data_IF_228786948655
#
_entry.id   IF_228786948655
#
_cell.length_a   1.000
_cell.length_b   1.000
_cell.length_c   1.000
_cell.angle_alpha   90.00
_cell.angle_beta   90.00
_cell.angle_gamma   90.00
#
_symmetry.space_group_name_H-M   'P 1'
#
loop_
_entity.id
_entity.type
_entity.pdbx_description
1 polymer ?
#
# COMPACT_ATOMS: atom_id res chain seq x y z
N UNK A 1 19.42 -11.52 -8.46
CA UNK A 1 19.16 -12.12 -9.19
C UNK A 1 18.57 -11.04 -9.96
N UNK A 2 17.47 -10.49 -9.49
CA UNK A 2 16.58 -9.21 -10.52
C UNK A 2 16.83 -8.11 -10.81
N UNK A 3 18.41 -7.65 -11.12
CA UNK A 3 18.88 -6.47 -11.50
C UNK A 3 19.19 -6.48 -12.85
N UNK A 4 19.55 -7.72 -13.42
CA UNK A 4 19.91 -8.27 -14.67
C UNK A 4 18.78 -8.31 -15.77
N UNK A 5 17.73 -8.48 -15.26
CA UNK A 5 16.85 -8.49 -16.28
C UNK A 5 16.09 -7.08 -16.27
N UNK A 6 16.32 -6.42 -15.89
CA UNK A 6 16.19 -4.77 -15.65
C UNK A 6 16.87 -3.91 -16.94
N UNK A 7 18.18 -4.44 -17.04
CA UNK A 7 19.31 -3.63 -17.96
C UNK A 7 19.31 -3.82 -19.67
N UNK A 8 18.04 -5.09 -19.92
CA UNK A 8 18.08 -5.57 -21.73
C UNK A 8 16.67 -4.91 -22.57
N UNK A 9 16.01 -4.33 -21.80
CA UNK A 9 14.77 -3.72 -22.17
C UNK A 9 14.11 -2.33 -21.85
N UNK A 10 15.64 -0.96 -22.53
CA UNK A 10 14.59 0.32 -22.99
C UNK A 10 14.60 0.27 -24.61
N UNK A 11 15.70 -0.54 -25.21
CA UNK A 11 16.47 -0.23 -26.49
C UNK A 11 15.05 -1.08 -27.04
N UNK A 12 14.88 -2.46 -26.63
CA UNK A 12 13.87 -3.47 -27.60
C UNK A 12 12.66 -2.52 -27.67
N UNK A 13 12.22 -2.64 -26.24
CA UNK A 13 10.99 -1.75 -26.76
C UNK A 13 10.78 -0.50 -27.37
N UNK A 14 11.92 0.36 -27.44
CA UNK A 14 11.75 1.00 -28.71
C UNK A 14 11.76 0.97 -30.14
N UNK A 15 12.82 -0.30 -30.23
CA UNK A 15 12.89 -1.03 -31.73
C UNK A 15 11.28 -1.85 -32.15
N UNK A 16 10.56 -2.14 -31.29
CA UNK A 16 8.76 -2.52 -31.30
C UNK A 16 8.05 -1.69 -31.58
N UNK A 17 7.90 -0.59 -30.96
CA UNK A 17 6.87 0.54 -31.02
C UNK A 17 7.51 0.98 -32.52
N UNK A 18 8.84 1.29 -32.89
CA UNK A 18 9.01 1.91 -34.40
C UNK A 18 8.23 0.77 -35.33
N UNK A 19 8.39 -0.44 -35.27
CA UNK A 19 7.70 -1.31 -36.21
C UNK A 19 6.05 -1.28 -36.12
N UNK A 20 6.02 -0.75 -35.67
CA UNK A 20 3.60 -0.48 -35.87
C UNK A 20 2.87 0.71 -35.68
N UNK A 21 4.34 2.31 -36.09
CA UNK A 21 3.90 3.21 -36.73
C UNK A 21 3.62 3.29 -38.34
N UNK A 22 2.37 3.86 -38.55
CA UNK A 22 2.33 3.97 -39.75
C UNK A 22 2.37 5.12 -40.26
N UNK A 23 2.67 6.17 -39.20
CA UNK A 23 3.39 7.73 -39.02
C UNK A 23 4.35 7.81 -38.37
N UNK A 24 5.42 9.03 -38.87
CA UNK A 24 7.09 9.17 -38.16
C UNK A 24 6.69 10.10 -36.70
N UNK A 25 4.91 10.44 -36.71
CA UNK A 25 4.95 10.77 -35.79
C UNK A 25 4.02 10.59 -34.63
N UNK A 26 3.86 9.36 -34.93
CA UNK A 26 2.60 8.30 -33.96
C UNK A 26 3.68 7.25 -33.10
N UNK A 27 4.67 7.13 -34.45
CA UNK A 27 6.17 6.62 -33.82
C UNK A 27 6.90 7.10 -32.27
N UNK A 28 6.59 8.66 -32.89
CA UNK A 28 8.05 9.18 -31.65
C UNK A 28 6.32 9.22 -30.36
N UNK A 29 5.61 9.41 -30.52
CA UNK A 29 5.07 8.91 -29.55
C UNK A 29 4.24 8.25 -29.03
N UNK A 30 4.46 6.77 -29.70
CA UNK A 30 4.30 5.20 -28.89
C UNK A 30 5.74 5.22 -28.49
N UNK A 31 6.77 5.49 -28.82
CA UNK A 31 8.41 4.97 -27.72
C UNK A 31 8.15 5.84 -26.38
N UNK A 32 8.10 6.91 -26.70
CA UNK A 32 8.20 7.76 -25.35
C UNK A 32 7.02 7.20 -24.12
N UNK A 33 6.10 6.82 -25.06
CA UNK A 33 5.05 6.44 -24.05
C UNK A 33 5.38 4.98 -23.37
N UNK A 34 5.69 4.19 -24.23
CA UNK A 34 6.45 2.73 -23.34
C UNK A 34 7.62 3.14 -22.28
N UNK A 35 8.52 4.00 -22.73
CA UNK A 35 9.15 4.66 -21.92
C UNK A 35 8.74 5.03 -20.15
N UNK A 36 7.65 5.96 -20.80
CA UNK A 36 7.03 6.10 -19.41
C UNK A 36 6.07 5.19 -18.55
N UNK A 37 5.51 4.53 -19.56
CA UNK A 37 4.88 3.32 -18.94
C UNK A 37 5.61 2.35 -17.85
N UNK A 38 6.46 2.01 -18.48
CA UNK A 38 7.74 1.50 -17.78
C UNK A 38 7.97 1.73 -16.14
N UNK A 39 8.15 3.51 -16.25
CA UNK A 39 8.74 4.00 -15.22
C UNK A 39 7.81 3.14 -13.79
N UNK A 40 8.40 3.10 -13.01
CA UNK A 40 8.01 2.24 -11.26
C UNK A 40 8.04 2.99 -10.51
N UNK A 41 8.59 4.43 -10.79
CA UNK A 41 8.99 5.74 -9.46
C UNK A 41 8.49 6.92 -10.35
N UNK A 42 8.21 7.83 -8.83
CA UNK A 42 7.67 9.34 -9.33
C UNK A 42 9.53 9.92 -10.00
N UNK A 43 11.02 9.47 -9.22
CA UNK A 43 11.94 9.62 -9.88
C UNK A 43 12.34 9.34 -11.01
N UNK A 44 12.28 8.01 -11.25
CA UNK A 44 11.88 7.65 -12.89
C UNK A 44 11.45 8.69 -13.69
N UNK A 45 10.29 8.44 -13.71
CA UNK A 45 9.20 9.49 -14.60
C UNK A 45 9.86 11.10 -14.66
N UNK A 46 10.60 11.99 -13.41
CA UNK A 46 11.41 12.67 -13.56
C UNK A 46 12.46 12.41 -14.43
N UNK A 47 13.11 11.46 -14.17
CA UNK A 47 14.54 11.00 -15.69
C UNK A 47 14.27 11.06 -16.91
N UNK A 48 13.11 10.93 -16.95
CA UNK A 48 12.70 11.23 -18.85
C UNK A 48 11.83 12.05 -19.13
N UNK A 49 11.97 13.44 -18.37
CA UNK A 49 11.95 14.78 -18.23
C UNK A 49 12.82 15.28 -19.08
N UNK A 50 12.82 16.11 -19.84
CA UNK A 50 14.42 17.16 -20.09
C UNK A 50 15.34 17.57 -18.82
N UNK A 51 16.34 17.43 -19.03
CA UNK A 51 16.87 18.37 -18.22
C UNK A 51 16.42 19.22 -17.73
N UNK A 52 16.72 19.91 -18.88
CA UNK A 52 15.93 21.76 -18.84
C UNK A 52 14.90 22.24 -17.98
N UNK A 53 13.54 21.12 -18.35
CA UNK A 53 12.90 21.59 -17.59
C UNK A 53 12.70 20.75 -16.31
N UNK A 54 13.35 19.29 -15.99
CA UNK A 54 13.09 18.78 -14.55
C UNK A 54 12.97 19.75 -13.55
N UNK A 55 13.88 20.98 -13.18
CA UNK A 55 13.37 21.72 -12.13
C UNK A 55 12.48 22.92 -11.93
N UNK A 56 12.01 22.65 -13.22
CA UNK A 56 10.45 23.37 -12.29
C UNK A 56 9.69 22.78 -12.42
N UNK A 57 9.47 21.55 -13.37
CA UNK A 57 8.29 20.55 -13.43
C UNK A 57 8.58 19.71 -11.83
N UNK A 58 9.37 19.42 -11.45
CA UNK A 58 9.32 18.48 -10.58
C UNK A 58 8.81 18.97 -8.93
N UNK A 59 8.46 20.04 -8.48
CA UNK A 59 7.37 20.72 -7.48
C UNK A 59 6.08 20.15 -7.81
N UNK A 60 5.59 20.80 -9.10
CA UNK A 60 3.72 20.61 -9.61
C UNK A 60 3.66 19.36 -9.68
N UNK A 61 5.03 18.23 -10.37
CA UNK A 61 4.60 16.54 -10.41
C UNK A 61 4.18 16.13 -8.65
N UNK A 62 5.02 16.49 -7.83
CA UNK A 62 5.32 16.20 -6.64
C UNK A 62 3.28 16.61 -6.17
N UNK A 63 3.68 17.93 -6.18
CA UNK A 63 1.94 18.44 -5.98
C UNK A 63 1.32 17.41 -6.35
N UNK A 64 1.38 16.72 -7.88
CA UNK A 64 0.24 15.38 -8.30
C UNK A 64 0.04 14.05 -7.50
N UNK A 65 1.77 13.79 -6.94
CA UNK A 65 1.60 12.87 -6.20
C UNK A 65 1.28 13.03 -5.18
N UNK A 66 1.06 13.82 -3.91
CA UNK A 66 0.50 14.39 -3.03
C UNK A 66 -1.22 14.48 -3.04
N UNK A 67 -1.69 14.97 -4.13
CA UNK A 67 -3.40 14.92 -4.07
C UNK A 67 -3.54 13.50 -4.55
N UNK A 68 -2.78 12.76 -5.58
CA UNK A 68 -3.05 11.24 -5.74
C UNK A 68 -3.35 10.45 -4.29
N UNK A 69 -2.00 10.70 -3.59
CA UNK A 69 -1.99 10.04 -1.79
C UNK A 69 -3.37 9.97 -1.29
N UNK A 70 -3.40 11.99 -0.64
CA UNK A 70 -4.81 11.78 -0.41
C UNK A 70 -5.49 11.10 -1.09
N UNK A 71 -6.28 11.24 -2.01
CA UNK A 71 -7.13 10.37 -2.81
C UNK A 71 -7.58 9.15 -2.65
N UNK A 72 -6.24 8.50 -2.42
CA UNK A 72 -6.15 6.84 -2.20
C UNK A 72 -6.51 6.55 -0.84
N UNK A 73 -6.31 7.44 -0.01
CA UNK A 73 -6.81 7.47 1.44
C UNK A 73 -8.00 7.86 1.54
N UNK A 74 -8.37 8.86 1.40
CA UNK A 74 -9.81 8.77 1.16
C UNK A 74 -11.07 7.74 0.53
N UNK A 75 -10.57 7.39 -0.34
CA UNK A 75 -11.15 6.23 -1.28
C UNK A 75 -10.94 4.79 -0.14
N UNK A 76 -9.82 4.62 0.44
CA UNK A 76 -9.97 3.94 2.05
C UNK A 76 -10.83 3.79 2.91
N UNK A 77 -10.64 5.28 3.09
CA UNK A 77 -11.52 5.72 4.07
C UNK A 77 -13.39 5.78 3.98
N UNK A 78 -13.32 5.81 2.63
CA UNK A 78 -14.75 6.15 2.13
C UNK A 78 -15.54 4.54 2.21
N UNK A 79 -14.64 3.70 1.74
CA UNK A 79 -14.97 1.97 1.60
C UNK A 79 -14.74 1.68 2.79
N UNK A 80 -14.03 1.79 3.85
CA UNK A 80 -14.34 1.38 5.07
C UNK A 80 -15.64 1.55 5.95
N UNK A 81 -15.95 2.87 5.66
CA UNK A 81 -17.38 3.35 5.91
C UNK A 81 -18.52 2.60 5.45
N UNK A 82 -18.29 2.80 4.19
CA UNK A 82 -19.14 1.77 3.21
C UNK A 82 -19.32 0.42 4.01
N UNK A 83 -18.27 -0.11 4.04
CA UNK A 83 -18.54 -1.67 4.63
C UNK A 83 -19.06 -1.62 5.96
N UNK A 84 -18.88 -0.31 7.19
CA UNK A 84 -19.43 -0.08 8.36
C UNK A 84 -21.02 -0.51 8.56
N UNK A 85 -21.39 0.36 7.18
CA UNK A 85 -22.61 0.80 6.58
C UNK A 85 -23.55 -0.59 6.29
N UNK A 86 -23.09 -1.44 5.38
CA UNK A 86 -23.30 -2.23 4.80
C UNK A 86 -23.66 -3.71 5.61
N UNK A 87 -22.43 -3.52 6.83
CA UNK A 87 -22.55 -4.56 8.37
C UNK A 87 -23.33 -3.82 9.23
N UNK A 88 -24.21 -2.76 8.93
CA UNK A 88 -24.83 -2.59 10.16
C UNK A 88 -24.15 -1.99 11.44
N UNK A 89 -23.12 -1.69 11.35
CA UNK A 89 -22.37 -1.26 12.52
C UNK A 89 -22.11 -0.05 12.73
N UNK A 90 -21.54 0.59 13.86
CA UNK A 90 -20.94 2.22 13.68
C UNK A 90 -19.58 2.28 13.35
N UNK A 91 -18.89 3.69 12.78
CA UNK A 91 -17.44 3.08 12.87
C UNK A 91 -17.07 3.83 13.98
N UNK A 92 -16.11 3.75 14.89
CA UNK A 92 -15.33 4.14 16.10
C UNK A 92 -15.81 6.03 16.23
N UNK A 93 -15.56 6.44 14.96
CA UNK A 93 -16.17 8.16 14.81
C UNK A 93 -17.14 8.58 15.74
N UNK A 94 -17.68 7.15 15.39
CA UNK A 94 -19.49 7.64 16.52
C UNK A 94 -19.28 7.07 17.61
N UNK A 95 -20.50 8.12 18.42
CA UNK A 95 -19.94 7.39 19.97
C UNK A 95 -21.02 6.63 20.23
N UNK A 96 -20.88 5.24 20.87
CA UNK A 96 -21.20 4.33 20.91
C UNK A 96 -22.84 4.49 21.86
N UNK A 97 -21.99 5.19 22.95
CA UNK A 97 -22.96 5.51 24.17
C UNK A 97 -24.16 6.33 23.98
N UNK A 98 -25.25 5.66 24.13
CA UNK A 98 -26.38 6.28 23.62
C UNK A 98 -26.88 7.30 25.35
N UNK A 99 -27.64 8.36 25.26
CA UNK A 99 -27.79 9.63 25.97
C UNK A 99 -28.75 8.62 27.04
N UNK A 100 -28.38 8.55 28.18
CA UNK A 100 -29.60 8.13 28.90
C UNK A 100 -30.10 9.15 30.01
N UNK A 101 -31.27 9.21 30.18
CA UNK A 101 -32.09 10.06 31.20
C UNK A 101 -31.31 10.34 32.61
N UNK A 102 -30.96 10.67 33.37
CA UNK A 102 -30.58 10.70 35.01
C UNK A 102 -32.09 11.03 35.36
N UNK A 103 -33.06 9.73 35.54
CA UNK A 103 -34.70 9.79 36.15
C UNK A 103 -34.57 8.91 37.32
N UNK A 104 -35.16 9.29 38.12
CA UNK A 104 -35.33 8.53 39.72
C UNK A 104 -35.55 6.89 39.62
N UNK A 105 -35.11 6.06 40.46
CA UNK A 105 -35.43 5.07 40.07
C UNK A 105 -36.55 4.31 40.37
N UNK A 106 -37.42 4.61 41.30
CA UNK A 106 -39.08 4.67 40.94
C UNK A 106 -39.87 5.14 39.73
N UNK A 107 -39.45 6.44 38.82
CA UNK A 107 -39.76 6.92 37.77
C UNK A 107 -39.05 5.91 36.33
N UNK A 108 -38.38 5.81 36.63
CA UNK A 108 -37.33 4.66 35.72
C UNK A 108 -38.27 3.68 35.31
N UNK A 109 -38.94 2.79 36.46
CA UNK A 109 -39.45 1.86 36.58
C UNK A 109 -41.26 1.76 35.65
N UNK A 110 -41.49 2.76 35.35
CA UNK A 110 -42.70 3.62 35.91
C UNK A 110 -43.39 3.37 34.27
N UNK A 111 -44.00 2.83 33.53
CA UNK A 111 -44.66 3.33 32.18
C UNK A 111 -44.39 4.66 31.39
N UNK A 112 -44.44 5.84 31.82
CA UNK A 112 -44.16 7.10 31.78
C UNK A 112 -42.77 7.64 31.50
N UNK A 113 -41.83 6.55 32.90
CA UNK A 113 -40.19 7.28 32.11
C UNK A 113 -39.82 5.44 32.00
N UNK A 114 -40.19 4.67 31.11
CA UNK A 114 -39.64 3.92 30.41
C UNK A 114 -40.37 4.13 28.22
N UNK A 115 -41.27 4.69 28.38
CA UNK A 115 -41.88 5.66 27.39
C UNK A 115 -41.13 6.89 26.97
N UNK A 116 -40.50 7.35 28.01
CA UNK A 116 -39.33 8.82 27.91
C UNK A 116 -37.98 8.46 27.76
N UNK A 117 -37.68 6.88 28.08
CA UNK A 117 -36.08 6.80 27.85
C UNK A 117 -36.03 5.89 26.47
N UNK A 118 -37.42 5.02 25.87
CA UNK A 118 -37.52 5.05 24.81
C UNK A 118 -37.18 6.45 23.38
N UNK A 119 -37.97 6.86 23.68
CA UNK A 119 -38.00 8.29 22.90
C UNK A 119 -36.52 8.75 23.05
N UNK A 120 -36.07 9.01 24.25
CA UNK A 120 -34.25 9.54 23.91
C UNK A 120 -33.34 8.78 23.00
N UNK A 121 -33.68 7.29 23.39
CA UNK A 121 -32.78 6.17 22.97
C UNK A 121 -33.18 6.72 21.45
N UNK A 122 -34.14 6.23 20.84
CA UNK A 122 -34.89 6.95 19.54
C UNK A 122 -34.25 7.86 18.81
N UNK A 123 -34.48 8.94 19.33
CA UNK A 123 -33.43 10.68 19.38
C UNK A 123 -32.04 10.03 18.93
N UNK A 124 -31.48 9.36 19.87
CA UNK A 124 -30.08 9.25 20.11
C UNK A 124 -29.22 8.03 18.89
N UNK A 125 -30.42 6.92 18.43
CA UNK A 125 -30.21 6.48 17.85
C UNK A 125 -30.32 7.48 16.12
N UNK A 126 -31.53 7.96 15.93
CA UNK A 126 -31.76 8.85 14.44
C UNK A 126 -30.35 9.57 14.22
N UNK A 127 -30.14 10.56 15.35
CA UNK A 127 -28.51 11.43 15.59
C UNK A 127 -27.69 10.65 14.81
N UNK A 128 -27.22 9.64 15.48
CA UNK A 128 -26.12 8.62 14.96
C UNK A 128 -25.90 8.64 13.76
N UNK A 129 -27.80 7.92 13.29
CA UNK A 129 -27.62 7.58 11.51
C UNK A 129 -27.48 8.89 10.43
N UNK A 130 -27.79 9.13 11.12
CA UNK A 130 -27.81 11.11 10.30
C UNK A 130 -26.36 11.39 10.50
N UNK A 131 -25.55 11.46 11.66
CA UNK A 131 -23.99 11.83 11.74
C UNK A 131 -23.53 10.98 10.61
N UNK A 132 -23.94 9.33 10.67
CA UNK A 132 -23.29 8.92 9.77
C UNK A 132 -23.06 8.92 8.39
N UNK A 133 -24.46 9.07 8.39
CA UNK A 133 -24.89 9.63 6.65
C UNK A 133 -24.43 10.84 6.09
N UNK A 134 -23.68 11.67 7.32
CA UNK A 134 -23.51 12.98 7.19
C UNK A 134 -22.27 12.63 6.23
N UNK A 135 -21.40 11.97 7.36
CA UNK A 135 -19.60 11.31 7.52
C UNK A 135 -19.66 10.73 5.99
N UNK A 136 -20.08 10.00 5.66
CA UNK A 136 -20.29 9.54 4.18
C UNK A 136 -20.67 10.44 3.25
N UNK A 137 -21.12 11.30 3.12
CA UNK A 137 -21.67 12.24 2.45
C UNK A 137 -20.33 12.81 1.95
N UNK A 138 -20.37 13.57 2.82
CA UNK A 138 -18.99 14.79 3.18
C UNK A 138 -17.21 13.55 2.79
N UNK A 139 -17.36 12.69 3.00
CA UNK A 139 -16.22 11.73 2.30
C UNK A 139 -16.41 11.90 0.90
N UNK A 140 -17.59 11.79 0.53
CA UNK A 140 -18.23 11.20 -1.21
C UNK A 140 -17.19 12.75 -1.78
N UNK A 141 -18.25 13.80 -0.89
CA UNK A 141 -17.54 15.02 -1.44
C UNK A 141 -15.90 15.33 -1.41
N UNK A 142 -15.48 15.19 -0.95
CA UNK A 142 -13.90 15.30 -0.57
C UNK A 142 -13.50 14.43 -1.62
N UNK A 143 -13.87 13.59 -1.73
CA UNK A 143 -12.94 11.98 -3.14
C UNK A 143 -13.86 13.25 -4.67
N UNK A 144 -14.58 13.52 -4.51
CA UNK A 144 -15.20 14.33 -5.98
C UNK A 144 -14.06 15.41 -6.32
N UNK A 145 -14.01 15.91 -5.06
CA UNK A 145 -13.05 17.54 -5.76
C UNK A 145 -11.17 16.73 -5.24
N UNK A 146 -10.94 15.71 -4.99
CA UNK A 146 -10.15 15.55 -5.20
C UNK A 146 -9.65 14.41 -6.65
N UNK A 147 -10.66 14.12 -7.05
CA UNK A 147 -10.50 13.60 -8.44
C UNK A 147 -11.18 14.66 -9.34
N UNK A 148 -11.69 15.96 -9.38
CA UNK A 148 -11.34 17.01 -10.09
C UNK A 148 -10.46 17.88 -10.56
N UNK A 149 -9.41 17.35 -9.26
CA UNK A 149 -8.35 18.11 -9.57
C UNK A 149 -6.88 17.20 -9.98
N UNK A 150 -7.05 16.18 -10.37
CA UNK A 150 -6.49 14.80 -10.95
C UNK A 150 -6.79 14.85 -12.59
N UNK A 151 -7.99 16.06 -12.92
CA UNK A 151 -8.46 15.86 -14.27
C UNK A 151 -7.73 16.21 -15.44
N UNK A 152 -7.46 15.13 -16.56
CA UNK A 152 -6.89 15.79 -17.61
C UNK A 152 -6.35 17.32 -18.14
N UNK A 153 -7.59 17.83 -18.11
CA UNK A 153 -7.88 19.28 -18.98
C UNK A 153 -7.51 20.23 -17.13
N UNK A 154 -7.91 19.52 -16.14
CA UNK A 154 -7.35 20.89 -14.66
C UNK A 154 -5.79 20.74 -14.53
N UNK A 155 -5.05 19.71 -14.76
CA UNK A 155 -3.70 19.50 -15.12
C UNK A 155 -2.74 19.94 -16.03
N UNK A 156 -3.81 20.14 -17.34
CA UNK A 156 -2.88 20.73 -18.42
C UNK A 156 -2.96 22.08 -18.02
N UNK A 157 -3.85 22.74 -17.88
CA UNK A 157 -4.37 23.98 -17.42
C UNK A 157 -2.89 24.52 -16.34
N UNK A 158 -2.76 23.54 -15.09
CA UNK A 158 -1.82 24.36 -14.02
C UNK A 158 -0.45 23.78 -14.78
N UNK A 159 -0.01 23.01 -15.28
CA UNK A 159 1.02 22.58 -16.03
C UNK A 159 1.20 23.73 -17.08
N UNK A 160 0.74 24.11 -18.12
CA UNK A 160 1.03 24.69 -19.16
C UNK A 160 1.55 25.96 -18.82
N UNK A 161 1.21 27.22 -17.92
CA UNK A 161 1.62 28.26 -17.64
C UNK A 161 3.44 28.14 -17.12
N UNK A 162 3.39 26.78 -16.32
CA UNK A 162 4.62 26.96 -15.84
C UNK A 162 6.35 26.31 -16.76
N UNK A 163 4.99 25.68 -17.67
CA UNK A 163 6.26 25.43 -19.30
C UNK A 163 6.62 26.74 -20.22
N UNK A 164 5.55 26.89 -20.10
CA UNK A 164 5.53 28.31 -21.01
C UNK A 164 6.50 29.79 -20.88
N UNK A 165 6.45 30.00 -18.72
CA UNK A 165 7.15 30.31 -18.25
C UNK A 165 9.00 29.89 -19.04
N UNK A 166 9.07 29.01 -18.83
CA UNK A 166 9.93 28.11 -18.72
C UNK A 166 10.86 28.35 -20.41
N UNK A 167 9.89 27.89 -21.26
CA UNK A 167 10.27 28.41 -22.04
C UNK A 167 10.76 29.43 -22.67
N UNK A 168 10.13 30.32 -22.49
CA UNK A 168 10.69 32.21 -22.78
C UNK A 168 11.82 32.17 -22.18
N UNK A 169 11.92 31.45 -21.05
CA UNK A 169 13.69 31.74 -20.24
C UNK A 169 14.47 30.81 -21.24
N UNK A 170 14.15 29.87 -21.62
CA UNK A 170 15.81 29.08 -22.47
C UNK A 170 15.17 29.84 -23.75
N UNK A 171 14.38 30.48 -24.15
CA UNK A 171 14.54 30.84 -25.51
C UNK A 171 15.50 32.04 -25.65
N UNK A 172 15.62 32.85 -24.31
CA UNK A 172 16.10 34.08 -24.14
C UNK A 172 17.92 33.88 -23.45
N UNK A 173 17.82 32.56 -22.98
CA UNK A 173 19.09 32.54 -22.46
C UNK A 173 20.00 31.19 -23.75
N UNK A 174 19.24 30.69 -24.16
CA UNK A 174 20.05 29.37 -25.46
C UNK A 174 20.20 29.74 -26.42
N UNK A 175 20.58 30.88 -26.90
CA UNK A 175 20.92 31.40 -28.72
C UNK A 175 21.95 30.14 -28.81
N UNK A 176 21.76 30.04 -30.58
CA UNK A 176 22.65 28.88 -30.62
C UNK A 176 23.72 30.22 -31.41
N UNK A 177 25.07 29.81 -31.75
CA UNK A 177 25.96 30.89 -32.67
C UNK A 177 25.66 30.38 -33.74
N UNK A 178 25.59 31.44 -34.94
CA UNK A 178 25.48 30.92 -36.40
C UNK A 178 26.81 31.58 -36.90
N UNK A 179 27.45 30.47 -37.52
CA UNK A 179 28.97 30.55 -37.92
C UNK A 179 28.97 29.83 -39.39
N UNK A 180 30.03 30.22 -40.29
CA UNK A 180 30.01 30.73 -41.47
C UNK A 180 31.18 30.02 -41.72
N UNK A 181 31.83 29.11 -42.76
CA UNK A 181 33.31 29.06 -43.19
C UNK A 181 33.69 29.74 -44.36
N UNK A 182 34.11 30.67 -44.37
CA UNK A 182 35.07 31.34 -45.47
C UNK A 182 36.42 31.01 -45.42
N UNK A 183 36.70 31.06 -47.31
CA UNK A 183 37.86 30.80 -47.44
C UNK A 183 39.18 31.99 -47.23
N UNK A 184 40.05 31.74 -46.29
CA UNK A 184 41.34 32.73 -45.67
C UNK A 184 42.24 32.70 -46.88
N UNK A 185 41.98 33.73 -47.37
CA UNK A 185 42.45 33.93 -48.81
C UNK A 185 43.97 34.76 -48.66
N UNK A 186 45.39 34.23 -49.11
CA UNK A 186 46.29 35.29 -48.87
C UNK A 186 46.89 36.56 -49.77
N UNK A 187 47.52 37.10 -49.45
CA UNK A 187 47.65 38.37 -50.13
C UNK A 187 47.42 38.48 -51.81
N UNK A 188 47.85 37.42 -52.32
CA UNK A 188 47.85 36.86 -53.35
C UNK A 188 46.39 36.21 -53.98
N UNK A 189 44.98 36.24 -53.18
CA UNK A 189 43.98 35.76 -53.23
C UNK A 189 43.93 34.05 -53.65
N UNK A 190 45.06 33.18 -53.72
CA UNK A 190 44.82 32.33 -53.19
C UNK A 190 44.62 31.74 -51.68
N UNK A 191 43.23 30.15 -51.74
CA UNK A 191 42.68 29.89 -50.62
C UNK A 191 44.09 29.18 -49.86
N UNK A 192 44.35 29.65 -48.41
CA UNK A 192 45.17 29.12 -47.64
C UNK A 192 44.51 27.49 -46.67
N UNK A 193 43.62 28.35 -46.47
CA UNK A 193 42.70 27.26 -45.36
C UNK A 193 40.84 27.76 -45.56
N UNK A 194 40.45 27.30 -44.31
CA UNK A 194 39.05 27.74 -44.03
C UNK A 194 38.85 28.39 -42.64
N UNK A 195 38.75 29.58 -42.42
CA UNK A 195 38.38 30.44 -41.02
C UNK A 195 36.39 30.32 -40.77
N UNK A 196 36.49 30.44 -39.76
CA UNK A 196 35.33 29.77 -38.81
C UNK A 196 34.93 31.52 -38.45
N UNK A 197 33.74 31.89 -39.15
CA UNK A 197 33.07 33.61 -38.88
C UNK A 197 32.03 33.48 -38.02
N UNK A 198 31.66 33.99 -36.99
CA UNK A 198 31.08 34.28 -36.24
C UNK A 198 29.84 34.85 -37.12
N UNK A 199 28.43 35.02 -37.88
CA UNK A 199 27.70 35.58 -38.36
C UNK A 199 26.58 36.78 -37.52
N UNK A 200 26.13 35.70 -36.36
CA UNK A 200 25.11 35.91 -35.29
C UNK A 200 24.88 34.84 -34.40
N UNK A 201 23.72 35.42 -33.51
CA UNK A 201 23.02 34.88 -32.32
C UNK A 201 21.40 34.16 -32.90
N UNK A 202 21.33 32.57 -33.28
CA UNK A 202 19.66 32.43 -33.71
C UNK A 202 19.00 31.71 -32.67
N UNK A 203 17.60 31.73 -32.54
CA UNK A 203 16.96 30.50 -31.74
C UNK A 203 17.36 29.02 -32.03
N UNK A 204 17.70 28.43 -31.22
CA UNK A 204 17.96 27.12 -31.30
C UNK A 204 16.76 26.08 -31.64
N UNK A 205 16.05 25.62 -32.89
CA UNK A 205 15.18 25.31 -33.55
C UNK A 205 14.72 24.04 -32.60
N UNK A 206 15.32 23.28 -31.89
CA UNK A 206 15.49 22.73 -31.07
C UNK A 206 14.59 22.63 -29.69
N UNK A 207 14.87 23.64 -28.95
CA UNK A 207 14.01 24.03 -28.21
C UNK A 207 12.33 24.17 -28.19
N UNK A 208 12.21 24.75 -29.73
CA UNK A 208 10.49 24.24 -30.12
C UNK A 208 9.93 23.27 -30.02
N UNK A 209 10.68 22.21 -30.43
CA UNK A 209 10.72 21.05 -30.64
C UNK A 209 10.22 20.50 -29.48
N UNK A 210 11.59 20.36 -28.29
CA UNK A 210 11.34 19.81 -27.31
C UNK A 210 9.80 20.37 -26.53
N UNK A 211 9.68 22.04 -26.40
CA UNK A 211 8.65 22.32 -25.61
C UNK A 211 7.34 21.49 -26.12
N UNK A 212 7.09 21.72 -27.78
CA UNK A 212 5.68 21.07 -28.10
C UNK A 212 5.60 19.58 -27.44
N UNK A 213 6.94 19.09 -27.78
CA UNK A 213 6.73 17.47 -27.21
C UNK A 213 6.31 17.45 -25.91
N UNK A 214 6.67 17.86 -24.99
CA UNK A 214 6.59 17.81 -23.71
C UNK A 214 5.41 18.51 -23.19
N UNK A 215 4.93 19.34 -24.21
CA UNK A 215 3.67 20.14 -23.98
C UNK A 215 2.10 19.01 -24.09
N UNK A 216 2.93 18.20 -25.09
CA UNK A 216 2.02 17.30 -25.82
C UNK A 216 1.71 15.75 -25.06
N UNK A 217 3.02 16.05 -23.88
CA UNK A 217 2.85 14.51 -23.26
C UNK A 217 2.72 15.04 -21.80
N UNK A 218 3.24 16.03 -21.35
CA UNK A 218 2.84 16.51 -19.97
C UNK A 218 1.79 16.10 -18.67
N UNK A 219 0.41 15.33 -19.25
CA UNK A 219 -0.29 15.14 -18.76
C UNK A 219 -0.57 13.57 -18.35
N UNK A 220 0.53 13.10 -19.24
CA UNK A 220 0.78 11.26 -19.26
C UNK A 220 1.42 11.43 -18.02
N UNK A 221 2.56 12.11 -18.32
CA UNK A 221 3.60 12.55 -16.68
C UNK A 221 2.87 12.63 -15.60
N UNK A 222 1.93 13.42 -15.55
CA UNK A 222 1.51 13.58 -14.10
C UNK A 222 0.32 12.01 -13.93
N UNK A 223 -0.62 11.74 -15.35
CA UNK A 223 -1.48 10.63 -14.74
C UNK A 223 -0.65 9.44 -14.43
N UNK A 224 0.88 8.93 -14.88
CA UNK A 224 1.54 8.34 -14.68
C UNK A 224 1.92 8.14 -13.34
N UNK A 225 1.92 9.53 -12.49
CA UNK A 225 2.60 9.43 -11.28
C UNK A 225 1.26 9.29 -10.27
N UNK A 226 -0.19 9.41 -11.25
CA UNK A 226 -1.39 8.87 -10.29
C UNK A 226 -1.20 7.03 -10.38
N UNK A 227 -1.03 6.58 -11.53
CA UNK A 227 -0.63 4.96 -11.45
C UNK A 227 0.29 4.50 -10.72
N UNK A 228 1.11 4.94 -10.35
CA UNK A 228 2.52 4.65 -9.09
C UNK A 228 2.08 4.89 -7.77
N UNK A 229 1.09 5.49 -7.51
CA UNK A 229 0.64 5.82 -5.93
C UNK A 229 -0.50 5.01 -5.97
N UNK A 230 -1.51 4.72 -6.93
CA UNK A 230 -2.38 3.50 -6.83
C UNK A 230 -2.25 2.17 -6.72
N UNK A 231 -0.96 1.73 -7.83
CA UNK A 231 -0.33 0.73 -7.33
C UNK A 231 0.38 0.29 -5.96
N UNK A 232 1.07 1.83 -5.89
CA UNK A 232 1.87 1.32 -4.39
C UNK A 232 0.35 1.05 -3.32
N UNK A 233 -0.39 1.83 -3.23
CA UNK A 233 -1.88 1.84 -2.19
C UNK A 233 -2.34 0.02 -2.17
N UNK A 234 -2.41 -0.01 -3.49
CA UNK A 234 -3.18 -1.55 -3.94
C UNK A 234 -2.02 -2.79 -3.11
N UNK A 235 -0.68 -2.38 -3.42
CA UNK A 235 0.05 -3.36 -3.03
C UNK A 235 0.37 -3.46 -1.36
N UNK A 236 -0.06 -2.00 -0.59
CA UNK A 236 -0.13 -2.13 0.87
C UNK A 236 -1.10 -2.84 1.03
N UNK A 237 -2.46 -2.26 0.72
CA UNK A 237 -3.91 -2.76 1.10
C UNK A 237 -3.79 -4.88 0.80
N UNK A 238 -3.03 -5.30 -0.11
CA UNK A 238 -2.87 -6.85 -0.55
C UNK A 238 -2.54 -7.53 0.56
N UNK A 239 -0.85 -6.64 0.67
CA UNK A 239 -0.30 -7.07 2.26
C UNK A 239 -1.06 -6.90 3.55
N UNK A 240 -2.04 -5.97 3.74
CA UNK A 240 -2.84 -6.01 4.94
C UNK A 240 -3.91 -7.08 4.89
N UNK A 241 -4.14 -7.28 3.71
CA UNK A 241 -5.30 -8.02 3.68
C UNK A 241 -4.63 -9.35 3.53
N UNK A 242 -3.69 -9.93 3.22
CA UNK A 242 -2.78 -11.32 3.75
C UNK A 242 -2.64 -11.28 4.86
N UNK A 243 -2.07 -10.28 6.16
CA UNK A 243 -1.52 -10.25 7.21
C UNK A 243 -3.19 -10.77 8.13
N UNK A 244 -4.12 -9.69 7.19
CA UNK A 244 -5.34 -9.82 8.07
C UNK A 244 -5.86 -11.72 8.22
N UNK A 245 -5.89 -12.43 7.07
CA UNK A 245 -6.37 -13.45 6.33
C UNK A 245 -5.58 -14.48 7.52
N UNK A 246 -4.01 -14.17 7.11
CA UNK A 246 -3.18 -15.33 7.80
C UNK A 246 -3.35 -15.39 9.57
N UNK A 247 -3.84 -14.19 9.94
CA UNK A 247 -4.08 -14.16 11.53
C UNK A 247 -5.00 -14.78 11.85
N UNK A 248 -6.16 -14.31 10.59
CA UNK A 248 -7.90 -14.88 10.96
C UNK A 248 -7.63 -16.42 11.00
N UNK A 249 -6.70 -17.46 10.00
CA UNK A 249 -6.73 -18.85 9.81
C UNK A 249 -5.76 -19.33 11.15
N UNK A 250 -4.58 -18.61 11.75
CA UNK A 250 -4.28 -18.95 13.03
C UNK A 250 -5.46 -19.18 14.10
N UNK A 251 -6.10 -17.95 14.08
CA UNK A 251 -6.60 -18.07 15.19
C UNK A 251 -7.87 -18.60 15.38
N UNK A 252 -8.25 -19.29 14.26
CA UNK A 252 -9.37 -20.36 13.67
C UNK A 252 -8.78 -21.92 14.44
N UNK A 253 -7.08 -22.30 13.97
CA UNK A 253 -6.34 -23.25 14.51
C UNK A 253 -6.36 -23.42 15.88
N UNK A 254 -5.98 -22.23 16.12
CA UNK A 254 -5.37 -22.48 17.63
C UNK A 254 -6.94 -22.55 18.23
N UNK A 255 -7.88 -21.90 17.97
CA UNK A 255 -9.67 -21.93 18.68
C UNK A 255 -9.75 -23.77 18.39
N UNK A 256 -9.74 -24.32 17.50
CA UNK A 256 -9.56 -25.87 17.29
C UNK A 256 -8.67 -26.55 17.92
N UNK A 257 -7.28 -26.35 18.37
CA UNK A 257 -6.22 -26.81 19.43
C UNK A 257 -6.84 -26.91 20.93
N UNK A 258 -7.70 -25.36 21.14
CA UNK A 258 -7.91 -25.07 22.66
C UNK A 258 -9.79 -25.80 22.80
N UNK A 259 -10.34 -25.84 21.81
CA UNK A 259 -11.47 -27.38 21.58
C UNK A 259 -10.88 -27.94 22.76
N UNK A 260 -11.52 -28.85 23.74
CA UNK A 260 -11.00 -30.04 24.40
C UNK A 260 -11.40 -31.06 23.76
N UNK A 261 -10.34 -31.54 22.89
CA UNK A 261 -10.74 -32.83 22.18
C UNK A 261 -10.72 -33.87 23.39
N UNK A 262 -11.66 -35.34 23.01
CA UNK A 262 -11.49 -36.19 23.75
C UNK A 262 -10.07 -36.15 24.66
N UNK A 263 -9.75 -36.46 26.36
CA UNK A 263 -8.36 -36.17 26.42
C UNK A 263 -7.72 -37.45 26.18
N UNK A 264 -6.51 -36.76 25.64
CA UNK A 264 -5.75 -38.57 24.99
C UNK A 264 -5.68 -39.75 25.81
N UNK A 265 -5.96 -39.17 27.37
CA UNK A 265 -6.12 -40.43 27.69
C UNK A 265 -7.89 -41.48 27.89
N UNK A 266 -8.48 -40.44 27.49
CA UNK A 266 -10.19 -41.03 27.24
C UNK A 266 -9.77 -42.23 25.55
N UNK A 267 -9.41 -41.60 24.54
CA UNK A 267 -8.93 -42.26 23.46
C UNK A 267 -7.53 -43.88 23.83
N UNK A 268 -6.59 -43.63 24.57
CA UNK A 268 -6.02 -44.31 25.16
C UNK A 268 -7.15 -45.41 25.87
N UNK A 269 -7.71 -45.22 26.61
CA UNK A 269 -8.40 -46.13 27.97
C UNK A 269 -9.91 -46.80 26.53
N UNK A 270 -9.80 -45.97 25.85
CA UNK A 270 -11.26 -46.63 24.63
C UNK A 270 -10.05 -47.67 23.90
N UNK A 271 -9.10 -47.61 23.34
CA UNK A 271 -7.90 -48.75 22.90
C UNK A 271 -7.91 -49.66 23.67
N UNK A 272 -7.48 -49.43 24.51
CA UNK A 272 -7.14 -50.36 25.78
C UNK A 272 -7.96 -51.17 25.99
N UNK A 273 -9.62 -50.40 26.14
CA UNK A 273 -10.52 -51.31 26.68
C UNK A 273 -11.02 -51.86 25.53
N UNK A 274 -10.89 -51.53 24.09
CA UNK A 274 -11.04 -52.36 22.92
C UNK A 274 -10.27 -54.03 22.93
N UNK A 275 -8.95 -53.56 23.36
CA UNK A 275 -8.17 -54.83 23.14
C UNK A 275 -8.48 -55.34 24.33
N UNK A 276 -8.17 -54.98 25.39
CA UNK A 276 -8.85 -55.89 26.72
C UNK A 276 -10.07 -56.50 26.60
N UNK A 277 -11.54 -56.51 26.06
CA UNK A 277 -12.00 -56.78 25.61
C UNK A 277 -12.07 -58.41 24.31
N UNK A 278 -11.62 -57.52 23.54
CA UNK A 278 -10.40 -58.88 22.40
C UNK A 278 -9.97 -60.06 23.29
N UNK A 279 -9.55 -59.58 24.33
CA UNK A 279 -8.54 -60.44 24.81
C UNK A 279 -9.13 -61.36 25.72
N UNK A 280 -10.59 -60.60 26.25
CA UNK A 280 -11.22 -61.67 27.34
C UNK A 280 -11.96 -62.57 26.31
N UNK A 281 -12.31 -62.14 25.14
CA UNK A 281 -13.34 -62.85 24.01
C UNK A 281 -12.45 -64.48 23.94
N UNK A 282 -11.40 -64.11 24.09
CA UNK A 282 -9.99 -65.64 23.57
C UNK A 282 -10.35 -66.59 23.99
N UNK A 283 -11.13 -67.09 25.12
CA UNK A 283 -11.00 -68.20 25.98
C UNK A 283 -12.11 -69.11 26.15
N UNK A 284 -13.45 -69.60 25.47
CA UNK A 284 -13.90 -70.34 25.57
C UNK A 284 -14.34 -71.29 24.07
N UNK A 285 -13.65 -72.17 23.95
CA UNK A 285 -13.87 -73.48 23.06
C UNK A 285 -15.07 -73.81 22.22
N UNK A 286 -15.12 -73.95 20.95
CA UNK A 286 -15.33 -75.27 20.76
C UNK A 286 -15.04 -75.67 18.97
N UNK A 287 -14.96 -76.52 18.20
CA UNK A 287 -14.79 -77.39 17.38
C UNK A 287 -15.94 -76.92 16.06
N UNK A 288 -16.16 -77.75 14.91
CA UNK A 288 -16.10 -78.83 14.07
C UNK A 288 -16.16 -78.69 12.69
N UNK A 289 -14.75 -79.07 12.06
CA UNK A 289 -14.70 -79.71 10.75
C UNK A 289 -15.55 -79.25 9.69
N UNK A 290 -15.07 -78.92 8.34
CA UNK A 290 -14.84 -79.38 7.16
C UNK A 290 -13.81 -79.16 6.23
N UNK A 291 -13.43 -80.70 5.42
CA UNK A 291 -12.70 -80.26 4.46
C UNK A 291 -12.77 -79.92 3.08
N UNK A 292 -11.86 -79.01 2.49
CA UNK A 292 -11.18 -79.75 1.16
C UNK A 292 -10.08 -79.23 0.60
N UNK A 293 -9.50 -80.11 0.06
CA UNK A 293 -7.29 -79.99 -0.54
C UNK A 293 -7.78 -79.10 -2.15
N UNK A 294 -6.39 -78.21 -2.07
CA UNK A 294 -5.89 -79.13 -3.32
C UNK A 294 -4.32 -78.03 -3.68
N UNK A 295 -3.24 -78.06 -3.21
CA UNK A 295 -1.89 -78.07 -3.88
C UNK A 295 -1.55 -76.54 -4.48
N UNK A 296 -0.44 -76.01 -3.94
CA UNK A 296 1.07 -76.93 -4.27
C UNK A 296 2.15 -75.91 -4.20
N UNK A 297 3.54 -75.66 -4.46
CA UNK A 297 4.64 -75.18 -3.37
C UNK A 297 5.76 -74.26 -3.48
N UNK A 298 6.62 -74.01 -2.58
CA UNK A 298 7.93 -73.81 -2.57
C UNK A 298 8.08 -72.04 -2.77
N UNK A 299 8.92 -72.07 -1.43
CA UNK A 299 10.04 -72.01 -0.88
C UNK A 299 10.77 -70.44 0.49
N UNK A 300 10.73 -70.48 1.39
CA UNK A 300 11.69 -70.88 2.31
C UNK A 300 13.01 -70.73 2.32
N UNK A 301 13.52 -69.53 3.10
CA UNK A 301 14.34 -69.44 3.95
C UNK A 301 14.21 -68.17 4.88
N UNK A 302 14.28 -68.49 6.20
CA UNK A 302 14.46 -67.69 7.48
C UNK A 302 15.89 -67.22 7.85
N UNK A 303 15.79 -66.77 8.55
CA UNK A 303 16.58 -65.39 9.12
C UNK A 303 17.99 -65.26 9.59
N UNK A 304 18.74 -64.14 10.24
CA UNK A 304 19.75 -63.92 11.16
C UNK A 304 19.59 -62.38 11.29
N UNK A 305 19.37 -62.53 12.71
CA UNK A 305 19.80 -61.47 13.63
C UNK A 305 20.85 -60.92 13.82
N UNK A 306 21.00 -59.47 14.08
CA UNK A 306 21.73 -58.37 15.23
C UNK A 306 20.72 -56.96 15.33
N UNK A 307 20.48 -56.97 16.49
CA UNK A 307 20.74 -56.00 17.33
C UNK A 307 21.10 -54.90 17.16
N UNK A 308 20.09 -53.80 18.29
CA UNK A 308 20.80 -52.61 18.96
C UNK A 308 20.85 -51.30 18.39
N UNK A 309 20.06 -50.51 18.99
CA UNK A 309 20.67 -48.96 19.76
C UNK A 309 19.41 -48.23 18.67
N UNK A 310 19.24 -47.22 19.13
CA UNK A 310 19.15 -45.61 19.06
C UNK A 310 17.86 -45.09 18.52
N UNK A 311 16.96 -44.77 18.93
CA UNK A 311 15.83 -43.73 19.19
C UNK A 311 16.40 -42.13 19.71
N UNK A 312 17.06 -41.74 18.87
CA UNK A 312 17.07 -40.68 18.92
C UNK A 312 15.78 -39.37 19.35
N UNK A 313 15.64 -39.15 20.36
CA UNK A 313 14.73 -37.96 20.99
C UNK A 313 15.35 -37.01 20.61
N UNK A 314 14.99 -35.96 19.76
CA UNK A 314 15.50 -34.80 19.88
C UNK A 314 15.02 -33.70 20.95
N UNK A 315 16.00 -33.71 22.03
CA UNK A 315 15.80 -32.49 23.06
C UNK A 315 16.19 -31.34 22.88
N UNK A 316 14.79 -30.40 23.27
CA UNK A 316 15.54 -29.11 22.92
C UNK A 316 16.22 -28.35 24.00
N UNK A 317 17.52 -27.93 23.77
CA UNK A 317 18.41 -27.10 24.84
C UNK A 317 17.93 -26.10 25.66
N UNK A 318 17.16 -26.38 27.03
CA UNK A 318 17.02 -24.80 27.86
C UNK A 318 18.75 -24.88 28.13
N UNK A 319 19.11 -23.28 28.64
CA UNK A 319 20.04 -23.10 29.32
C UNK A 319 20.12 -21.80 29.55
N UNK A 320 19.62 -21.44 30.40
CA UNK A 320 19.51 -19.83 31.21
C UNK A 320 20.80 -19.31 31.09
N UNK A 321 21.21 -17.92 30.99
CA UNK A 321 21.27 -16.62 31.61
C UNK A 321 21.08 -15.21 31.22
N UNK A 322 20.46 -14.60 31.99
CA UNK A 322 20.55 -13.03 32.24
C UNK A 322 19.33 -12.34 31.94
N UNK A 323 18.75 -12.77 33.31
CA UNK A 323 17.58 -11.61 33.88
C UNK A 323 18.00 -10.29 34.24
N UNK A 324 16.89 -8.98 33.74
CA UNK A 324 16.99 -8.11 33.98
C UNK A 324 15.15 -7.78 33.94
N UNK A 325 14.44 -8.40 35.31
CA UNK A 325 13.41 -7.42 35.27
C UNK A 325 13.36 -5.65 35.76
N UNK A 326 12.64 -5.10 34.65
CA UNK A 326 11.78 -3.81 34.94
C UNK A 326 11.13 -3.70 36.00
N UNK A 327 11.11 -3.29 37.02
CA UNK A 327 10.43 -3.35 38.27
C UNK A 327 9.42 -2.16 38.15
N UNK A 328 7.99 -2.39 38.25
CA UNK A 328 6.72 -1.59 39.01
C UNK A 328 7.22 -0.97 39.72
N UNK A 329 7.02 0.24 39.60
CA UNK A 329 7.50 1.15 41.36
C UNK A 329 6.01 2.18 41.33
N UNK A 330 5.52 1.88 42.38
CA UNK A 330 4.10 3.04 42.95
C UNK A 330 4.31 3.86 43.39
N UNK A 331 3.55 5.09 43.56
CA UNK A 331 3.06 6.37 43.98
C UNK A 331 4.46 6.63 45.07
N UNK A 332 5.14 7.96 44.87
CA UNK A 332 4.74 9.01 45.56
C UNK A 332 6.24 10.06 45.78
N UNK A 333 5.51 11.17 45.62
CA UNK A 333 6.40 12.08 45.88
C UNK A 333 6.31 13.28 45.08
N UNK A 334 6.08 14.61 45.67
CA UNK A 334 6.56 15.96 44.49
C UNK A 334 7.81 16.22 44.87
N UNK A 335 8.34 17.92 44.63
CA UNK A 335 8.07 18.82 43.79
C UNK A 335 8.51 19.28 42.52
N UNK A 336 8.01 20.03 41.90
CA UNK A 336 7.91 21.82 42.57
C UNK A 336 6.98 22.91 41.13
N UNK A 337 6.39 23.71 41.46
CA UNK A 337 5.93 24.54 40.97
C UNK A 337 6.06 25.20 39.22
N UNK A 338 5.92 25.87 38.32
CA UNK A 338 6.01 27.38 38.19
C UNK A 338 4.46 27.81 38.24
N UNK A 339 4.52 29.02 38.90
CA UNK A 339 3.89 30.42 39.69
C UNK A 339 3.26 30.99 38.32
N UNK A 340 2.15 30.75 38.39
CA UNK A 340 0.73 31.31 37.65
C UNK A 340 0.42 33.06 38.28
N UNK A 341 0.91 33.88 38.70
CA UNK A 341 0.68 35.39 39.56
C UNK A 341 0.16 35.93 38.40
N UNK A 342 -1.55 36.28 39.03
CA UNK A 342 -2.56 37.48 38.19
C UNK A 342 -2.16 38.31 39.06
N UNK A 343 -1.91 39.41 38.46
CA UNK A 343 -2.25 40.97 38.83
C UNK A 343 -2.72 41.76 38.29
N UNK A 344 -4.13 42.41 38.38
CA UNK A 344 -4.66 43.44 37.59
C UNK A 344 -3.91 44.50 38.55
N UNK A 345 -3.79 45.44 37.89
CA UNK A 345 -3.99 46.96 38.35
C UNK A 345 -3.39 48.52 37.66
N UNK A 346 -4.08 48.94 36.92
CA UNK A 346 -4.06 50.56 37.28
C UNK A 346 -2.53 51.30 36.33
N UNK A 347 -2.67 52.49 35.82
CA UNK A 347 -2.97 53.80 36.01
C UNK A 347 -1.83 54.63 35.49
N UNK A 348 -2.68 55.09 34.47
CA UNK A 348 -1.61 56.65 34.47
C UNK A 348 -0.21 56.89 34.01
N UNK A 349 0.50 57.62 32.76
CA UNK A 349 0.45 59.37 32.60
C UNK A 349 1.64 59.50 32.26
N UNK A 350 1.80 60.05 30.72
CA UNK A 350 2.43 61.16 29.91
C UNK A 350 3.72 60.71 29.67
N UNK A 351 4.52 60.54 28.51
CA UNK A 351 5.00 61.77 27.67
C UNK A 351 4.49 61.97 26.39
#
# INVERSE_FOLDING_TARGET
MSDLFRALSPATAAISASSHASSGAEAIQSSSFHLLSAAGSVQEVLALIPDSYRGVLTAPLHGVRATANRLCSANASLSNLQSHKAAGTLPPSIPKTSLDLQLSGEFKTSAAGIDSSKSVQELSDKFRNDLFSQQIKAKKSEVALLRSKLVPETLFNEFRPVLEARFNELRASSKRADVIEVDALNAQQQVIGREIRLVGFTEAPELKGQFLDLLANIVQFALRVCLIVEAQHSRQEGKRREKRELKASVDVEMADITRSGPSLQSVIDKAVNAKVREALKGSKKKDSSSKKKTSGPKGGKGPKNSATAGVQVVRTPSATKGGKRVPKRQKAGKPSQPVASSSKAQGKRKA
#
